data_IF_857922301809
#
_entry.id   IF_857922301809
#
_cell.length_a   1.000
_cell.length_b   1.000
_cell.length_c   1.000
_cell.angle_alpha   90.00
_cell.angle_beta   90.00
_cell.angle_gamma   90.00
#
_symmetry.space_group_name_H-M   'P 1'
#
loop_
_entity.id
_entity.type
_entity.pdbx_description
1 polymer ?
#
# COMPACT_ATOMS: atom_id res chain seq x y z
N UNK A 1 3.20 -3.24 13.05
CA UNK A 1 2.57 -3.37 11.76
C UNK A 1 2.79 -5.38 12.23
N UNK A 2 1.38 -5.59 12.06
CA UNK A 2 1.25 -7.28 12.28
C UNK A 2 1.66 -7.77 11.32
N UNK A 3 2.44 -8.79 11.65
CA UNK A 3 3.05 -10.07 10.88
C UNK A 3 2.33 -10.53 9.66
N UNK A 4 2.05 -9.85 8.31
CA UNK A 4 1.92 -10.28 7.06
C UNK A 4 2.10 -11.43 6.76
N UNK A 5 3.57 -11.96 7.37
CA UNK A 5 4.25 -13.22 6.40
C UNK A 5 3.27 -14.53 6.97
N UNK A 6 2.85 -14.88 7.85
CA UNK A 6 2.05 -16.09 8.26
C UNK A 6 0.71 -15.65 6.91
N UNK A 7 0.20 -14.98 6.73
CA UNK A 7 -1.31 -15.02 5.74
C UNK A 7 -0.38 -14.79 3.98
N UNK A 8 0.94 -14.82 4.23
CA UNK A 8 1.51 -15.17 2.51
C UNK A 8 2.03 -16.43 2.85
N UNK A 9 2.48 -16.91 3.54
CA UNK A 9 2.77 -18.40 3.84
C UNK A 9 1.45 -18.91 3.16
N UNK A 10 0.45 -18.94 4.02
CA UNK A 10 -0.96 -19.62 4.17
C UNK A 10 -1.54 -19.59 2.55
N UNK A 11 -1.31 -18.55 1.79
CA UNK A 11 -1.65 -18.49 0.43
C UNK A 11 -0.68 -19.62 -0.15
N UNK A 12 0.77 -19.46 -0.30
CA UNK A 12 2.06 -19.97 -1.10
C UNK A 12 1.75 -21.99 -0.47
N UNK A 13 0.88 -22.26 0.68
CA UNK A 13 0.94 -23.41 1.11
C UNK A 13 -0.42 -23.82 0.04
N UNK A 14 -1.66 -23.24 0.37
CA UNK A 14 -2.30 -23.17 -0.65
C UNK A 14 -1.90 -23.84 -2.24
N UNK A 15 -1.77 -23.12 -2.87
CA UNK A 15 -1.12 -22.97 -4.09
C UNK A 15 -0.44 -24.31 -4.04
N UNK A 16 0.81 -24.87 -3.42
CA UNK A 16 1.68 -25.69 -3.65
C UNK A 16 0.84 -27.20 -3.13
N UNK A 17 -0.49 -26.81 -2.47
CA UNK A 17 -1.21 -27.79 -2.31
C UNK A 17 -1.70 -28.47 -3.51
N UNK A 18 -2.08 -27.36 -4.17
CA UNK A 18 -3.22 -27.62 -5.40
C UNK A 18 -2.61 -28.07 -6.39
N UNK A 19 -0.66 -27.39 -6.22
CA UNK A 19 0.02 -28.30 -7.51
C UNK A 19 0.57 -29.64 -6.89
N UNK A 20 0.00 -30.08 -5.78
CA UNK A 20 0.65 -31.42 -5.26
C UNK A 20 -0.53 -32.06 -5.50
N UNK A 21 -1.69 -31.78 -5.41
CA UNK A 21 -3.05 -32.72 -5.91
C UNK A 21 -2.72 -32.71 -7.58
N UNK A 22 -2.81 -31.72 -8.34
CA UNK A 22 -2.14 -31.91 -9.37
C UNK A 22 -1.38 -32.65 -10.32
N UNK A 23 -0.07 -32.14 -9.77
CA UNK A 23 0.64 -33.30 -10.40
C UNK A 23 0.86 -34.52 -9.27
N UNK A 24 0.79 -34.40 -8.66
CA UNK A 24 0.67 -35.87 -7.64
C UNK A 24 2.61 -36.11 -7.54
N UNK A 25 2.96 -34.95 -7.70
CA UNK A 25 4.63 -34.88 -7.20
C UNK A 25 5.38 -34.11 -6.47
N UNK A 26 5.76 -34.10 -5.58
CA UNK A 26 6.49 -33.45 -4.17
C UNK A 26 7.20 -32.44 -4.63
N UNK A 27 7.81 -32.72 -5.57
CA UNK A 27 9.33 -31.86 -6.39
C UNK A 27 8.44 -30.75 -6.46
N UNK A 28 7.50 -30.73 -7.07
CA UNK A 28 7.46 -29.43 -8.28
C UNK A 28 6.36 -28.51 -7.25
N UNK A 29 5.76 -29.00 -6.16
CA UNK A 29 4.99 -28.60 -4.88
C UNK A 29 5.66 -27.58 -3.89
N UNK A 30 6.91 -28.17 -3.91
CA UNK A 30 7.74 -27.66 -3.34
C UNK A 30 8.58 -26.67 -4.22
N UNK A 31 8.53 -27.03 -5.55
CA UNK A 31 9.29 -25.79 -6.40
C UNK A 31 8.51 -24.62 -5.91
N UNK A 32 7.12 -24.96 -6.14
CA UNK A 32 5.72 -23.87 -6.64
C UNK A 32 6.12 -22.63 -5.18
N UNK A 33 6.09 -23.41 -4.09
CA UNK A 33 6.18 -23.12 -2.30
C UNK A 33 7.18 -21.68 -1.96
N UNK A 34 8.85 -22.47 -2.90
CA UNK A 34 9.74 -22.18 -2.99
C UNK A 34 9.75 -20.33 -3.93
N UNK A 35 9.27 -20.96 -4.94
CA UNK A 35 8.92 -19.71 -5.53
C UNK A 35 8.09 -18.34 -5.13
N UNK A 36 6.93 -18.90 -4.50
CA UNK A 36 6.30 -18.24 -3.99
C UNK A 36 6.48 -17.30 -3.05
N UNK A 37 6.88 -17.94 -1.85
CA UNK A 37 7.61 -17.40 -0.50
C UNK A 37 8.70 -16.28 -0.77
N UNK A 38 9.08 -17.19 -2.25
CA UNK A 38 11.00 -15.87 -2.25
C UNK A 38 9.71 -14.72 -2.91
N UNK A 39 8.84 -14.48 -3.81
CA UNK A 39 8.26 -13.69 -4.43
C UNK A 39 7.36 -12.81 -3.97
N UNK A 40 6.92 -13.32 -2.68
CA UNK A 40 6.09 -12.20 -1.37
C UNK A 40 7.00 -11.24 -0.56
N UNK A 41 8.61 -12.57 -0.30
CA UNK A 41 8.97 -11.95 0.81
C UNK A 41 10.39 -11.00 -0.19
N UNK A 42 10.16 -10.95 -1.20
CA UNK A 42 11.24 -10.28 -1.92
C UNK A 42 10.73 -8.88 -2.66
N UNK A 43 9.34 -9.21 -3.25
CA UNK A 43 9.32 -8.54 -4.30
C UNK A 43 7.13 -7.37 -3.58
N UNK A 44 6.59 -8.31 -2.72
CA UNK A 44 5.39 -7.79 -2.23
C UNK A 44 5.33 -7.06 -1.37
N UNK A 45 6.00 -8.05 0.01
CA UNK A 45 6.13 -7.87 1.72
C UNK A 45 7.03 -5.90 1.57
N UNK A 46 8.25 -5.49 0.65
CA UNK A 46 8.64 -4.32 0.69
C UNK A 46 7.58 -3.25 -0.11
N UNK A 47 7.07 -3.55 -1.27
CA UNK A 47 6.41 -3.05 -1.68
C UNK A 47 4.80 -2.24 -0.94
N UNK A 48 4.39 -3.45 -0.24
CA UNK A 48 3.14 -3.45 0.28
C UNK A 48 3.56 -2.21 1.71
N UNK A 49 4.84 -2.51 2.14
CA UNK A 49 5.17 -2.25 3.84
C UNK A 49 5.44 -0.24 2.94
N UNK A 50 6.19 -0.32 2.13
CA UNK A 50 6.78 1.28 1.49
C UNK A 50 5.25 2.41 1.71
N UNK A 51 4.43 1.68 0.84
CA UNK A 51 3.36 2.39 0.43
C UNK A 51 2.32 2.60 2.43
N UNK A 52 2.55 1.34 2.81
CA UNK A 52 1.19 2.03 4.14
C UNK A 52 2.53 2.79 4.55
N UNK A 53 3.80 2.76 4.73
CA UNK A 53 4.16 3.60 5.52
C UNK A 53 4.18 5.05 5.23
N UNK A 54 4.09 5.12 4.03
CA UNK A 54 3.68 6.70 3.16
C UNK A 54 2.50 7.19 3.20
N UNK A 55 1.52 6.17 3.28
CA UNK A 55 -0.12 6.51 3.54
C UNK A 55 0.22 6.64 5.24
N UNK A 56 0.70 6.52 6.19
CA UNK A 56 0.51 6.35 7.27
C UNK A 56 0.89 7.88 7.72
N UNK A 57 2.36 7.92 7.05
CA UNK A 57 2.58 9.45 7.48
C UNK A 57 2.20 10.81 7.05
N UNK A 58 1.65 10.67 5.48
CA UNK A 58 0.29 11.26 5.20
C UNK A 58 -0.75 11.43 5.99
N UNK A 59 -1.73 10.45 6.81
CA UNK A 59 -2.46 10.68 7.51
C UNK A 59 -2.21 10.95 8.99
N UNK A 60 -1.01 10.80 9.47
CA UNK A 60 -0.26 11.48 10.42
C UNK A 60 -0.20 13.33 9.95
N UNK A 61 0.42 13.79 8.85
CA UNK A 61 0.50 14.94 8.70
C UNK A 61 -0.57 15.84 8.27
N UNK A 62 -1.46 15.29 8.15
CA UNK A 62 -3.13 15.36 7.40
C UNK A 62 -3.79 16.04 8.95
N UNK A 63 -3.25 14.94 9.68
CA UNK A 63 -4.07 15.40 11.27
C UNK A 63 -3.73 16.24 11.99
N UNK A 64 -2.39 16.52 11.71
CA UNK A 64 -1.53 16.93 12.54
C UNK A 64 -1.55 18.65 12.03
N UNK A 65 -1.43 18.88 10.43
CA UNK A 65 -2.07 20.11 9.60
C UNK A 65 -3.03 20.67 10.90
N UNK A 66 -4.09 20.05 10.24
CA UNK A 66 -5.50 20.55 10.79
C UNK A 66 -5.89 20.46 11.83
N UNK A 67 -5.09 19.70 13.14
CA UNK A 67 -5.40 20.16 14.50
C UNK A 67 -4.29 21.34 14.91
N UNK A 68 -3.13 21.82 14.22
CA UNK A 68 -2.74 22.81 14.24
C UNK A 68 -3.27 24.11 13.65
N UNK A 69 -4.03 24.22 12.56
CA UNK A 69 -4.43 25.22 12.16
C UNK A 69 -5.92 25.79 12.84
N UNK A 70 -7.05 24.70 13.31
CA UNK A 70 -7.68 24.78 14.28
C UNK A 70 -7.37 25.32 15.83
N UNK A 71 -6.61 25.00 16.38
CA UNK A 71 -5.55 25.42 17.22
C UNK A 71 -5.27 26.34 17.45
N UNK A 72 -4.65 27.28 16.62
CA UNK A 72 -3.86 28.35 15.81
C UNK A 72 -5.04 29.35 15.80
N UNK A 73 -6.49 29.26 14.82
CA UNK A 73 -7.31 29.79 15.04
C UNK A 73 -8.32 30.12 16.53
N UNK A 74 -8.39 29.32 17.36
CA UNK A 74 -8.42 29.64 18.60
C UNK A 74 -8.09 29.96 19.49
N UNK A 75 -6.66 29.71 19.78
CA UNK A 75 -5.50 30.40 20.51
C UNK A 75 -5.18 31.50 19.89
N UNK A 76 -4.39 32.08 18.81
CA UNK A 76 -3.80 32.92 18.19
C UNK A 76 -2.38 32.91 18.46
N UNK A 77 -1.98 31.85 19.28
CA UNK A 77 -0.54 31.36 19.48
C UNK A 77 0.24 30.16 19.06
N UNK A 78 1.11 30.39 18.06
CA UNK A 78 1.49 29.13 17.83
C UNK A 78 2.34 28.30 18.44
N UNK A 79 2.89 28.68 19.77
CA UNK A 79 3.39 27.72 20.68
C UNK A 79 2.10 26.74 21.72
N UNK A 80 1.05 27.18 21.49
CA UNK A 80 0.22 26.66 21.66
C UNK A 80 -1.27 25.67 21.19
N UNK A 81 -1.40 26.35 19.70
CA UNK A 81 -1.61 25.67 18.75
C UNK A 81 -0.48 24.47 17.99
N UNK A 82 0.59 24.22 18.54
CA UNK A 82 1.96 23.43 18.51
C UNK A 82 2.04 22.20 19.45
N UNK A 83 1.25 22.52 20.60
CA UNK A 83 1.08 22.19 21.77
C UNK A 83 -0.18 20.83 21.44
N UNK A 84 -1.11 21.64 21.30
CA UNK A 84 -2.88 21.33 21.26
C UNK A 84 -2.32 19.91 20.19
N UNK A 85 -2.06 20.92 18.99
CA UNK A 85 -1.41 19.79 17.61
C UNK A 85 -0.48 18.33 17.95
N UNK A 86 0.01 18.78 18.92
CA UNK A 86 1.25 17.26 19.77
C UNK A 86 0.92 16.27 20.28
N UNK A 87 -0.19 17.17 21.16
CA UNK A 87 -1.08 15.96 21.76
C UNK A 87 -1.82 14.89 21.24
N UNK A 88 -2.40 14.99 20.12
CA UNK A 88 -3.37 14.18 19.55
C UNK A 88 -2.11 13.38 18.52
N UNK A 89 -0.85 13.39 18.74
CA UNK A 89 -0.24 12.64 17.77
C UNK A 89 0.18 11.07 18.76
N UNK A 90 0.44 10.19 17.79
CA UNK A 90 0.29 8.83 18.44
C UNK A 90 1.83 7.74 18.01
N UNK A 91 2.38 6.84 18.39
CA UNK A 91 3.15 6.08 17.61
C UNK A 91 5.06 6.71 17.41
N UNK A 92 5.05 6.49 16.23
CA UNK A 92 6.27 6.51 15.62
C UNK A 92 6.03 8.34 15.74
N UNK A 93 5.21 8.79 15.33
CA UNK A 93 4.89 10.43 15.37
C UNK A 93 5.92 11.39 16.41
N UNK A 94 5.07 10.67 17.79
CA UNK A 94 5.01 11.06 18.74
C UNK A 94 6.89 10.85 19.35
N UNK A 95 7.03 9.51 19.44
CA UNK A 95 8.69 9.76 19.77
C UNK A 95 9.55 10.54 18.68
N UNK A 96 9.68 11.00 17.34
CA UNK A 96 10.17 11.84 17.05
C UNK A 96 10.07 13.04 17.40
N UNK A 97 8.50 13.67 17.96
CA UNK A 97 8.08 14.90 18.16
C UNK A 97 9.18 15.43 19.73
N UNK A 98 9.05 14.04 20.89
CA UNK A 98 9.93 14.00 22.16
C UNK A 98 11.61 14.17 21.76
N UNK A 99 12.35 13.52 21.07
CA UNK A 99 13.42 13.54 20.16
C UNK A 99 13.71 15.44 19.88
N UNK A 100 12.76 15.71 19.74
CA UNK A 100 13.34 17.38 19.36
C UNK A 100 12.46 18.18 20.48
N UNK A 101 11.81 18.07 21.51
CA UNK A 101 11.46 19.03 22.50
C UNK A 101 12.49 19.61 23.32
N UNK A 102 13.27 20.45 23.04
CA UNK A 102 14.48 21.00 23.94
C UNK A 102 14.83 21.97 22.74
N UNK A 103 14.05 21.72 21.13
CA UNK A 103 14.74 22.94 20.14
C UNK A 103 13.59 24.06 20.15
N UNK A 104 14.09 24.64 19.47
CA UNK A 104 13.32 25.99 19.20
C UNK A 104 12.01 25.84 18.49
N UNK A 105 11.31 26.53 18.17
CA UNK A 105 9.69 25.85 17.69
C UNK A 105 9.83 26.00 16.04
N UNK A 106 10.99 26.99 15.52
CA UNK A 106 10.50 27.05 13.99
C UNK A 106 11.54 25.32 13.96
N UNK A 107 12.63 24.99 14.54
CA UNK A 107 13.23 23.79 14.80
C UNK A 107 12.60 22.46 14.56
N UNK A 108 11.70 23.02 15.56
CA UNK A 108 10.50 21.54 15.33
C UNK A 108 9.69 20.98 14.01
N UNK A 109 9.15 22.52 13.77
CA UNK A 109 8.01 22.53 12.54
C UNK A 109 9.18 21.83 11.46
N UNK A 110 10.75 22.76 11.03
CA UNK A 110 11.42 22.05 10.25
C UNK A 110 11.93 20.77 10.16
N UNK A 111 12.23 19.55 11.24
CA UNK A 111 12.44 18.55 12.01
C UNK A 111 11.14 18.01 11.30
N UNK A 112 9.87 18.03 11.95
CA UNK A 112 9.07 17.62 11.25
C UNK A 112 8.43 17.44 9.78
N UNK A 113 9.21 18.41 8.45
CA UNK A 113 8.96 18.40 7.43
C UNK A 113 9.79 17.31 7.37
N UNK A 114 11.29 16.75 7.83
CA UNK A 114 11.91 15.58 7.36
C UNK A 114 11.24 14.04 7.35
N UNK A 115 10.55 14.03 8.68
CA UNK A 115 9.81 13.26 8.79
C UNK A 115 8.52 12.47 7.83
N UNK A 116 7.47 13.74 7.67
CA UNK A 116 6.52 13.72 6.48
C UNK A 116 7.08 13.49 5.41
N UNK A 117 7.58 14.02 4.82
CA UNK A 117 8.48 14.32 3.49
C UNK A 117 7.19 14.60 2.83
N UNK A 118 6.04 15.09 2.87
CA UNK A 118 4.83 15.03 1.76
C UNK A 118 4.82 16.69 1.25
N UNK A 119 4.41 17.08 0.28
CA UNK A 119 4.49 18.03 -0.10
C UNK A 119 3.40 19.19 0.12
N UNK A 120 2.65 18.57 1.22
CA UNK A 120 1.37 19.02 1.72
C UNK A 120 2.15 19.99 2.88
N UNK A 121 2.94 19.32 3.47
CA UNK A 121 3.75 19.66 4.49
C UNK A 121 4.77 21.17 4.40
N UNK A 122 4.73 20.68 3.22
CA UNK A 122 5.73 22.40 2.73
C UNK A 122 4.77 23.60 2.48
N UNK A 123 4.02 23.13 1.58
CA UNK A 123 2.04 24.43 1.50
C UNK A 123 2.26 24.98 3.14
N UNK A 124 2.19 23.58 3.91
CA UNK A 124 1.46 24.51 5.15
C UNK A 124 2.65 25.07 5.93
N UNK A 125 3.84 24.85 5.91
CA UNK A 125 5.48 25.78 5.95
C UNK A 125 5.18 27.14 5.87
N UNK A 126 4.72 27.51 4.11
CA UNK A 126 4.60 28.29 3.81
C UNK A 126 3.56 28.98 3.94
N UNK A 127 2.26 28.35 4.34
CA UNK A 127 1.12 29.06 5.02
C UNK A 127 1.42 29.72 6.57
N UNK A 128 2.39 28.80 7.23
CA UNK A 128 2.82 29.56 8.68
C UNK A 128 3.63 30.95 8.51
N UNK A 129 4.43 30.87 7.45
CA UNK A 129 5.74 31.90 7.54
C UNK A 129 4.49 33.35 6.39
N UNK A 130 3.89 33.04 5.94
CA UNK A 130 2.77 34.29 5.38
C UNK A 130 1.83 34.97 6.41
N UNK A 131 1.45 33.89 7.05
CA UNK A 131 0.73 34.41 8.56
C UNK A 131 1.82 34.97 9.60
N UNK A 132 2.97 34.73 9.72
CA UNK A 132 3.78 35.60 10.82
C UNK A 132 3.96 36.79 9.83
N UNK A 133 4.29 36.54 8.31
CA UNK A 133 4.77 37.99 7.66
C UNK A 133 3.41 38.98 7.74
N UNK A 134 2.71 38.88 7.06
CA UNK A 134 1.00 39.42 6.75
C UNK A 134 0.36 39.44 7.80
N UNK A 135 -0.06 38.75 8.92
CA UNK A 135 -0.91 38.62 10.03
C UNK A 135 -2.32 38.29 9.20
N UNK A 136 -3.01 38.19 10.09
CA UNK A 136 -4.65 38.02 9.30
C UNK A 136 -5.31 36.78 9.91
N UNK A 137 -6.66 36.27 9.22
CA UNK A 137 -7.47 35.16 9.72
C UNK A 137 -6.46 33.85 8.85
N UNK A 138 -6.09 33.45 10.03
CA UNK A 138 -5.43 32.16 9.60
C UNK A 138 -5.55 30.91 8.80
N UNK A 139 -7.10 30.99 9.20
CA UNK A 139 -8.37 29.89 8.61
C UNK A 139 -8.59 30.63 7.00
N UNK A 140 -8.46 32.09 6.55
CA UNK A 140 -8.78 32.01 5.16
C UNK A 140 -7.03 31.78 4.39
N UNK A 141 -6.57 31.88 5.53
CA UNK A 141 -4.65 31.61 4.35
C UNK A 141 -4.81 29.86 4.54
N UNK A 142 -5.39 29.39 5.11
CA UNK A 142 -5.17 27.82 5.05
C UNK A 142 -6.23 27.48 4.57
N UNK A 143 -7.33 27.86 4.44
CA UNK A 143 -8.39 27.33 3.64
C UNK A 143 -8.46 26.03 2.14
N UNK A 144 -7.61 27.35 1.18
CA UNK A 144 -7.71 26.08 0.21
C UNK A 144 -6.38 24.90 0.92
N UNK A 145 -5.64 25.18 1.70
CA UNK A 145 -4.97 24.15 2.18
C UNK A 145 -5.69 22.92 2.92
N UNK A 146 -6.64 23.42 3.61
CA UNK A 146 -7.21 22.26 4.30
C UNK A 146 -8.62 21.97 3.42
N UNK A 147 -9.07 22.40 2.25
CA UNK A 147 -9.56 21.74 1.16
C UNK A 147 -9.23 20.43 0.45
N UNK A 148 -7.54 21.03 -0.16
CA UNK A 148 -7.19 19.89 -0.70
C UNK A 148 -6.85 18.25 0.30
N UNK A 149 -6.49 18.90 1.41
CA UNK A 149 -5.98 17.72 2.61
C UNK A 149 -7.22 17.05 2.58
N UNK A 150 -8.55 18.07 2.25
CA UNK A 150 -10.41 17.13 2.57
C UNK A 150 -10.12 16.29 1.53
N UNK A 151 -9.73 17.06 -0.02
CA UNK A 151 -10.06 16.16 -0.94
C UNK A 151 -9.42 15.11 -1.36
N UNK A 152 -7.94 14.55 -0.74
CA UNK A 152 -6.94 13.72 -0.68
C UNK A 152 -7.38 12.76 0.09
N UNK A 153 -7.93 12.71 1.26
CA UNK A 153 -8.37 12.30 2.52
C UNK A 153 -9.83 11.50 1.57
N UNK A 154 -10.92 12.54 0.86
CA UNK A 154 -11.74 11.66 0.51
C UNK A 154 -11.36 11.14 -0.66
N UNK A 155 -10.62 11.01 -1.94
CA UNK A 155 -9.55 9.87 -2.12
C UNK A 155 -9.08 8.78 -2.09
N UNK A 156 -8.59 9.11 -1.10
CA UNK A 156 -8.14 7.90 0.12
C UNK A 156 -9.15 7.09 0.38
N UNK A 157 -10.38 7.63 1.16
CA UNK A 157 -11.32 6.43 1.14
C UNK A 157 -12.25 5.85 0.03
N UNK A 158 -12.17 6.34 -0.92
CA UNK A 158 -12.81 6.38 -2.33
C UNK A 158 -11.84 5.23 -2.74
N UNK A 159 -10.46 5.36 -2.69
CA UNK A 159 -9.41 4.22 -3.22
C UNK A 159 -9.66 2.94 -2.41
N UNK A 160 -9.40 3.27 -1.03
CA UNK A 160 -9.69 2.29 -0.02
C UNK A 160 -11.10 0.95 -0.38
N UNK A 161 -12.00 1.55 -0.47
CA UNK A 161 -13.19 1.21 -1.01
C UNK A 161 -13.03 0.39 -2.52
N UNK A 162 -12.21 1.08 -3.39
CA UNK A 162 -11.88 0.58 -4.82
C UNK A 162 -10.77 -1.10 -4.66
N UNK A 163 -10.19 -0.56 -4.02
CA UNK A 163 -8.88 -1.67 -3.46
C UNK A 163 -9.69 -2.76 -2.81
N UNK A 164 -10.81 -2.97 -1.92
CA UNK A 164 -11.71 -3.95 -1.21
C UNK A 164 -12.24 -4.30 -2.26
N UNK A 165 -12.75 -4.22 -2.89
CA UNK A 165 -13.90 -4.33 -4.35
C UNK A 165 -12.70 -5.10 -5.46
N UNK A 166 -11.69 -4.39 -5.50
CA UNK A 166 -10.91 -5.32 -6.39
C UNK A 166 -10.29 -6.56 -6.27
N UNK A 167 -10.03 -6.82 -4.59
CA UNK A 167 -9.43 -8.11 -4.23
C UNK A 167 -10.89 -8.54 -4.23
N UNK A 168 -11.68 -9.04 -3.91
CA UNK A 168 -13.10 -9.33 -3.74
C UNK A 168 -12.94 -10.26 -5.32
N UNK A 169 -12.82 -9.55 -6.42
CA UNK A 169 -13.24 -9.62 -7.84
C UNK A 169 -12.24 -10.43 -8.34
N UNK A 170 -10.71 -10.16 -7.87
CA UNK A 170 -9.44 -10.78 -7.71
C UNK A 170 -9.13 -12.23 -7.39
N UNK A 171 -9.67 -12.16 -6.17
CA UNK A 171 -10.25 -13.59 -5.59
C UNK A 171 -11.27 -14.50 -5.90
N UNK A 172 -12.02 -13.90 -6.26
CA UNK A 172 -13.26 -14.79 -7.06
C UNK A 172 -12.71 -15.20 -8.57
N UNK A 173 -11.73 -14.44 -8.56
CA UNK A 173 -11.41 -14.87 -10.13
C UNK A 173 -10.56 -16.08 -9.86
N UNK A 174 -9.45 -16.28 -8.95
CA UNK A 174 -8.58 -17.26 -9.18
C UNK A 174 -9.46 -18.22 -8.32
N UNK A 175 -10.28 -17.95 -7.44
CA UNK A 175 -11.00 -19.35 -6.59
C UNK A 175 -12.07 -19.95 -7.62
N UNK A 176 -12.49 -19.41 -8.70
CA UNK A 176 -13.11 -20.02 -10.07
C UNK A 176 -11.93 -20.80 -10.72
N UNK A 177 -11.11 -20.06 -10.99
CA UNK A 177 -9.64 -20.89 -12.11
C UNK A 177 -9.49 -21.78 -11.18
N UNK A 178 -9.12 -21.98 -9.73
CA UNK A 178 -8.33 -22.96 -9.08
C UNK A 178 -9.60 -24.55 -8.60
N UNK A 179 -11.21 -23.51 -9.18
CA UNK A 179 -12.25 -24.47 -9.04
C UNK A 179 -12.11 -25.16 -10.26
N UNK A 180 -12.29 -24.84 -11.35
CA UNK A 180 -12.12 -25.39 -12.16
C UNK A 180 -11.19 -26.87 -12.99
N UNK A 181 -9.81 -26.15 -12.29
CA UNK A 181 -8.57 -27.25 -12.29
C UNK A 181 -9.25 -28.46 -11.44
N UNK A 182 -9.80 -28.50 -10.42
CA UNK A 182 -10.19 -28.70 -9.68
C UNK A 182 -10.89 -29.83 -10.01
N UNK A 183 -12.48 -29.37 -10.96
CA UNK A 183 -13.40 -30.19 -12.04
C UNK A 183 -12.23 -30.95 -12.68
N UNK A 184 -11.30 -30.60 -13.00
CA UNK A 184 -10.95 -31.21 -14.29
C UNK A 184 -9.97 -32.63 -13.54
N UNK A 185 -9.18 -32.34 -12.49
CA UNK A 185 -8.60 -33.11 -11.66
C UNK A 185 -10.18 -34.72 -11.65
N UNK A 186 -10.77 -34.45 -11.01
CA UNK A 186 -12.13 -35.06 -10.62
C UNK A 186 -12.55 -35.78 -11.92
N UNK A 187 -13.38 -34.97 -12.73
CA UNK A 187 -13.76 -35.44 -13.45
C UNK A 187 -13.45 -36.31 -14.46
N UNK A 188 -11.97 -36.04 -14.92
CA UNK A 188 -11.59 -36.45 -15.73
C UNK A 188 -10.19 -37.40 -15.24
N UNK A 189 -10.61 -38.25 -14.05
CA UNK A 189 -9.66 -39.18 -13.28
C UNK A 189 -8.78 -39.46 -13.99
N UNK A 190 -9.95 -41.00 -14.85
CA UNK A 190 -9.13 -41.52 -15.78
C UNK A 190 -7.79 -41.58 -16.61
N UNK A 191 -8.60 -40.18 -17.34
CA UNK A 191 -7.54 -39.26 -18.37
C UNK A 191 -6.06 -38.63 -17.63
N UNK A 192 -6.48 -38.35 -16.18
CA UNK A 192 -5.45 -37.28 -15.63
C UNK A 192 -3.97 -38.53 -15.49
N UNK A 193 -4.24 -39.72 -15.56
CA UNK A 193 -3.35 -41.16 -14.84
C UNK A 193 -2.51 -41.20 -16.65
N UNK A 194 -3.28 -41.09 -17.34
CA UNK A 194 -2.32 -40.86 -18.31
C UNK A 194 -1.60 -39.56 -18.82
N UNK A 195 -1.93 -38.50 -18.33
CA UNK A 195 -1.56 -37.16 -18.29
C UNK A 195 -0.76 -36.99 -17.53
N UNK A 196 -0.89 -37.29 -16.65
CA UNK A 196 0.14 -37.25 -15.37
C UNK A 196 1.87 -37.46 -15.47
N UNK A 197 2.05 -38.53 -16.80
CA UNK A 197 3.51 -38.89 -16.96
C UNK A 197 3.79 -38.00 -18.11
N UNK A 198 3.31 -36.92 -18.67
CA UNK A 198 3.55 -36.34 -19.60
C UNK A 198 3.98 -35.32 -19.41
N UNK A 199 5.29 -35.00 -20.06
CA UNK A 199 6.26 -33.24 -19.59
C UNK A 199 5.79 -32.37 -20.03
N UNK A 200 4.65 -32.38 -20.98
CA UNK A 200 4.28 -31.15 -21.68
C UNK A 200 2.82 -30.48 -20.42
N UNK A 201 1.91 -31.85 -20.05
CA UNK A 201 1.33 -31.52 -18.96
C UNK A 201 1.44 -30.79 -17.45
N UNK A 202 2.42 -31.27 -16.95
CA UNK A 202 3.36 -31.23 -16.10
C UNK A 202 4.37 -29.22 -16.24
N UNK A 203 4.62 -28.70 -17.53
CA UNK A 203 5.29 -27.57 -18.02
C UNK A 203 3.71 -26.40 -18.28
N UNK A 204 2.83 -27.12 -18.35
CA UNK A 204 1.94 -26.29 -18.50
C UNK A 204 0.62 -26.29 -17.11
N UNK A 205 1.28 -26.84 -16.03
CA UNK A 205 0.92 -27.10 -14.81
C UNK A 205 1.50 -25.88 -13.86
N UNK A 206 3.07 -25.81 -14.51
CA UNK A 206 4.04 -25.16 -14.04
C UNK A 206 3.73 -23.51 -14.37
N UNK A 207 3.20 -23.09 -15.51
CA UNK A 207 3.36 -22.17 -16.47
C UNK A 207 2.02 -21.26 -15.89
N UNK A 208 0.80 -22.04 -15.53
CA UNK A 208 -0.44 -21.70 -14.71
C UNK A 208 0.26 -20.90 -13.10
N UNK A 209 0.66 -21.93 -12.39
CA UNK A 209 1.45 -21.41 -11.07
C UNK A 209 1.96 -19.98 -11.73
N UNK A 210 3.34 -20.16 -12.33
CA UNK A 210 3.66 -18.81 -12.85
C UNK A 210 2.96 -17.56 -13.30
N UNK A 211 2.13 -17.79 -14.01
CA UNK A 211 0.83 -16.80 -14.13
C UNK A 211 0.17 -16.68 -13.13
N UNK A 212 -0.19 -17.70 -11.94
CA UNK A 212 -0.78 -17.00 -10.87
C UNK A 212 0.04 -16.05 -10.45
N UNK A 213 1.80 -16.42 -9.56
CA UNK A 213 2.38 -15.26 -9.54
C UNK A 213 2.66 -14.11 -9.29
N UNK A 214 2.04 -14.10 -11.35
CA UNK A 214 2.92 -13.08 -11.73
C UNK A 214 1.54 -11.92 -11.81
N UNK A 215 0.13 -12.73 -11.84
CA UNK A 215 -0.67 -11.77 -11.49
C UNK A 215 -1.14 -11.16 -9.99
N UNK A 216 -0.54 -12.01 -8.86
CA UNK A 216 -0.15 -11.38 -7.71
C UNK A 216 0.80 -9.94 -7.61
N UNK A 217 1.39 -9.99 -8.16
CA UNK A 217 2.92 -9.15 -8.25
C UNK A 217 2.02 -8.02 -9.12
N UNK A 218 1.12 -8.10 -10.22
CA UNK A 218 0.87 -7.49 -11.30
C UNK A 218 -0.37 -6.69 -10.05
N UNK A 219 -1.23 -7.52 -9.46
CA UNK A 219 -2.24 -6.49 -8.48
C UNK A 219 -1.63 -6.08 -7.77
N UNK A 220 -0.82 -6.11 -6.77
CA UNK A 220 0.13 -5.57 -5.92
C UNK A 220 0.54 -4.01 -5.93
N UNK A 221 1.45 -4.50 -7.72
CA UNK A 221 1.47 -2.95 -8.03
C UNK A 221 0.95 -1.87 -8.29
N UNK A 222 -0.62 -2.04 -8.98
CA UNK A 222 -1.84 -1.92 -9.45
C UNK A 222 -2.07 -1.20 -8.09
N UNK A 223 -2.62 -1.83 -6.93
CA UNK A 223 -3.34 -0.99 -5.30
C UNK A 223 -2.12 -0.07 -4.91
N UNK A 224 -0.82 -0.88 -4.76
CA UNK A 224 0.64 0.41 -4.08
C UNK A 224 0.53 1.66 -5.18
N UNK A 225 0.33 1.66 -6.33
CA UNK A 225 0.73 2.62 -7.47
C UNK A 225 1.60 3.17 -7.52
N UNK A 226 2.42 2.75 -6.35
CA UNK A 226 4.22 3.11 -6.58
C UNK A 226 4.65 2.42 -7.87
N UNK A 227 5.03 3.93 -9.07
CA UNK A 227 6.16 3.20 -9.67
C UNK A 227 7.32 2.33 -9.10
N UNK A 228 7.36 1.13 -9.25
CA UNK A 228 8.34 0.69 -9.19
C UNK A 228 9.82 1.11 -9.51
N UNK A 229 10.63 1.56 -9.16
CA UNK A 229 11.91 2.38 -9.03
C UNK A 229 12.87 1.13 -8.66
N UNK A 230 12.60 0.54 -9.73
CA UNK A 230 13.57 -0.54 -10.39
C UNK A 230 14.97 0.66 -10.34
N UNK A 231 16.04 0.51 -9.38
CA UNK A 231 17.45 1.19 -9.67
C UNK A 231 17.63 0.87 -11.18
N UNK A 232 17.56 1.71 -12.17
CA UNK A 232 17.85 1.75 -13.65
C UNK A 232 16.35 1.56 -14.86
N UNK A 233 15.47 0.79 -14.44
CA UNK A 233 14.39 0.83 -15.43
C UNK A 233 12.53 1.28 -14.78
N UNK A 234 12.29 2.89 -15.43
CA UNK A 234 10.91 3.21 -15.29
C UNK A 234 9.87 2.43 -16.40
N UNK A 235 9.04 1.38 -15.87
CA UNK A 235 7.95 1.06 -16.52
C UNK A 235 7.01 2.36 -15.91
N UNK A 236 6.71 2.68 -17.47
CA UNK A 236 5.48 3.72 -17.08
C UNK A 236 4.77 2.59 -17.31
N UNK A 237 3.39 2.79 -16.30
CA UNK A 237 2.19 2.64 -16.16
C UNK A 237 1.51 2.73 -17.40
N UNK A 238 0.25 1.30 -17.48
CA UNK A 238 -0.64 1.96 -18.63
C UNK A 238 -1.12 2.90 -18.89
N UNK A 239 -1.40 4.15 -19.90
CA UNK A 239 -2.27 5.07 -19.53
C UNK A 239 -3.64 4.55 -19.68
N UNK A 240 -4.35 4.33 -19.08
CA UNK A 240 -5.64 4.25 -19.13
C UNK A 240 -6.12 5.16 -20.45
N UNK A 241 -6.55 5.05 -21.59
CA UNK A 241 -6.91 5.36 -22.68
C UNK A 241 -8.40 5.66 -22.61
N UNK A 242 -9.02 6.94 -21.84
CA UNK A 242 -10.50 7.39 -21.90
C UNK A 242 -10.91 7.32 -23.18
N UNK A 243 -11.54 6.23 -23.84
CA UNK A 243 -12.63 6.17 -24.66
C UNK A 243 -14.28 7.46 -24.32
N UNK A 244 -13.83 8.23 -25.04
CA UNK A 244 -15.22 8.53 -25.26
C UNK A 244 -15.99 8.31 -25.99
N UNK A 245 -17.56 7.71 -25.27
CA UNK A 245 -18.35 7.16 -26.61
C UNK A 245 -19.69 8.33 -25.92
#
# INVERSE_FOLDING_TARGET
MKNRIPFYIGICLLLAAVCYLLTSRIIYALLVLTVGVLLFLLFIEPLVSRYQTKMRKGEETYRFIHSFVISLSASKSMDLAFRNAAYGLSGEEKAVLESVSDKSFDERLEYLSKYFQTDIYRVFLSSIRLYEEEGGEILDIASPLLKESTAIEEDRISHSKNVVTSLAQFSSLWLMSLLVMGILRFGLSSFYQMLANHIGFILLVMAYFLIAYVSFLLFAIGITKEKIQFKGVQFHGFKKKKQNH
#
